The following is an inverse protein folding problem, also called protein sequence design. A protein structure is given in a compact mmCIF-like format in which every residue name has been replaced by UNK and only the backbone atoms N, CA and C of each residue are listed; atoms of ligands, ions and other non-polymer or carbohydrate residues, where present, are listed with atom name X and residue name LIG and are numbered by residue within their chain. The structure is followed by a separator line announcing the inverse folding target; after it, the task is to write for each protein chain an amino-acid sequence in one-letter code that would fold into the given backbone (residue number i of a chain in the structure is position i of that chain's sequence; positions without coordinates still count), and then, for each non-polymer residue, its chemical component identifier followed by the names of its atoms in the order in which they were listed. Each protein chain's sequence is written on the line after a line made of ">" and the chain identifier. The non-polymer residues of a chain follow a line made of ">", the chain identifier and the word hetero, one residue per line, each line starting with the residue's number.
data_IF_600048828367
#
_entry.id   IF_600048828367
#
_cell.length_a   1.000
_cell.length_b   1.000
_cell.length_c   1.000
_cell.angle_alpha   90.00
_cell.angle_beta   90.00
_cell.angle_gamma   90.00
#
_symmetry.space_group_name_H-M   'P 1'
#
loop_
_entity.id
_entity.type
_entity.pdbx_description
1 polymer ?
#
# COMPACT_ATOMS: atom_id res chain seq x y z
N UNK A 1 11.22 -28.00 3.29
CA UNK A 1 11.59 -26.56 3.58
C UNK A 1 11.26 -26.63 5.11
N UNK A 2 11.89 -26.29 6.29
CA UNK A 2 11.46 -26.71 7.58
C UNK A 2 10.86 -25.00 7.83
N UNK A 3 9.34 -25.04 8.27
CA UNK A 3 9.22 -23.31 8.26
C UNK A 3 8.85 -22.73 9.80
N UNK A 4 9.57 -23.56 10.82
CA UNK A 4 9.80 -23.51 12.13
C UNK A 4 11.21 -22.90 12.21
N UNK A 5 12.11 -22.97 11.30
CA UNK A 5 13.36 -22.19 11.04
C UNK A 5 13.90 -21.15 11.66
N UNK A 6 14.19 -21.06 12.21
CA UNK A 6 14.79 -19.67 12.95
C UNK A 6 15.59 -19.09 11.59
N UNK A 7 14.86 -17.49 11.51
CA UNK A 7 15.53 -16.88 10.86
C UNK A 7 15.99 -15.36 11.19
N UNK A 8 17.64 -15.48 11.04
CA UNK A 8 17.89 -14.00 11.31
C UNK A 8 18.95 -13.07 10.22
N UNK A 9 18.26 -12.03 9.72
CA UNK A 9 17.88 -11.16 8.73
C UNK A 9 18.30 -9.57 9.33
N UNK A 10 18.17 -9.36 10.70
CA UNK A 10 18.23 -7.89 10.84
C UNK A 10 19.70 -7.73 11.87
N UNK A 11 19.79 -6.27 11.91
CA UNK A 11 21.42 -6.28 12.95
C UNK A 11 20.53 -6.23 14.70
N UNK A 12 18.86 -6.15 14.73
CA UNK A 12 18.67 -6.23 16.30
C UNK A 12 18.82 -7.42 17.08
N UNK A 13 18.34 -8.84 15.35
CA UNK A 13 18.26 -9.93 16.44
C UNK A 13 19.81 -10.64 16.59
N UNK A 14 19.72 -10.60 17.72
CA UNK A 14 21.13 -11.48 18.01
C UNK A 14 20.57 -12.74 19.06
N UNK A 15 19.34 -13.27 18.89
CA UNK A 15 19.06 -14.15 19.50
C UNK A 15 17.75 -14.80 19.24
N UNK A 16 17.17 -15.96 19.71
CA UNK A 16 15.64 -16.52 19.84
C UNK A 16 14.83 -16.05 20.37
N UNK A 17 15.02 -15.06 20.98
CA UNK A 17 14.18 -14.45 22.28
C UNK A 17 12.77 -13.97 21.27
N UNK A 18 11.74 -14.33 21.96
CA UNK A 18 10.36 -13.45 21.59
C UNK A 18 10.93 -11.68 21.25
N UNK A 19 11.46 -10.84 22.40
CA UNK A 19 11.93 -9.83 22.40
C UNK A 19 13.24 -9.36 21.51
N UNK A 20 13.80 -10.53 20.70
CA UNK A 20 15.16 -10.32 20.22
C UNK A 20 15.10 -8.65 19.31
N UNK A 21 13.70 -8.41 18.39
CA UNK A 21 13.88 -7.26 17.82
C UNK A 21 12.58 -6.15 18.21
N UNK A 22 12.84 -6.09 19.49
CA UNK A 22 11.70 -4.67 20.15
C UNK A 22 11.98 -3.20 19.72
N UNK A 23 12.62 -2.76 18.69
CA UNK A 23 12.26 -1.55 17.64
C UNK A 23 11.80 -2.03 16.20
N UNK A 24 12.39 -3.40 15.79
CA UNK A 24 11.59 -3.60 14.48
C UNK A 24 10.49 -3.85 14.83
N UNK A 25 10.34 -4.79 15.78
CA UNK A 25 8.67 -4.86 16.06
C UNK A 25 7.26 -3.90 16.42
N UNK A 26 8.00 -2.80 17.46
CA UNK A 26 7.47 -1.90 17.62
C UNK A 26 7.29 -0.90 16.15
N UNK A 27 7.95 -0.82 15.43
CA UNK A 27 7.88 -0.21 14.64
C UNK A 27 6.98 -0.02 14.00
N UNK A 28 6.28 -1.62 13.60
CA UNK A 28 5.33 -2.15 13.01
C UNK A 28 3.68 -1.24 13.06
N UNK A 29 3.46 -0.44 14.20
CA UNK A 29 2.36 0.06 14.68
C UNK A 29 2.36 1.55 13.86
N UNK A 30 3.15 1.26 12.47
CA UNK A 30 3.17 2.50 11.59
C UNK A 30 2.21 1.97 10.48
N UNK A 31 2.11 0.99 10.01
CA UNK A 31 0.94 0.12 9.63
C UNK A 31 -0.51 0.43 10.28
N UNK A 32 -0.48 -0.10 11.38
CA UNK A 32 -1.69 0.29 12.11
C UNK A 32 -2.45 1.44 12.09
N UNK A 33 -1.58 2.46 12.55
CA UNK A 33 -1.58 3.98 12.58
C UNK A 33 -2.24 4.51 11.03
N UNK A 34 -1.32 3.43 9.98
CA UNK A 34 -2.34 3.84 8.58
C UNK A 34 -3.74 2.94 8.33
N UNK A 35 -3.47 1.90 8.50
CA UNK A 35 -5.00 1.36 8.66
C UNK A 35 -5.99 2.10 9.69
N UNK A 36 -6.03 2.05 10.50
CA UNK A 36 -6.79 3.41 11.29
C UNK A 36 -7.01 4.56 10.52
N UNK A 37 -6.23 5.65 10.15
CA UNK A 37 -5.89 6.81 9.63
C UNK A 37 -7.17 6.39 7.97
N UNK A 38 -6.61 5.37 7.47
CA UNK A 38 -7.74 5.06 6.35
C UNK A 38 -8.81 4.82 6.78
N UNK A 39 -9.73 3.92 7.40
CA UNK A 39 -10.63 3.64 8.14
C UNK A 39 -11.63 4.61 8.59
N UNK A 40 -10.66 5.91 9.67
CA UNK A 40 -11.57 7.00 9.78
C UNK A 40 -11.70 8.21 9.14
N UNK A 41 -11.21 8.29 7.83
CA UNK A 41 -11.24 8.34 6.66
C UNK A 41 -12.68 8.06 5.78
N UNK A 42 -12.55 6.68 5.64
CA UNK A 42 -13.51 6.12 5.13
C UNK A 42 -15.18 6.14 6.12
N UNK A 43 -14.55 6.20 7.65
CA UNK A 43 -16.23 6.21 8.69
C UNK A 43 -16.94 7.59 8.19
N UNK A 44 -15.92 8.46 8.71
CA UNK A 44 -16.04 10.07 8.63
C UNK A 44 -16.68 10.43 6.76
N UNK A 45 -16.61 9.49 5.76
CA UNK A 45 -17.37 9.57 4.82
C UNK A 45 -18.51 8.69 4.59
N UNK A 46 -18.51 7.84 5.00
CA UNK A 46 -20.05 7.38 5.44
C UNK A 46 -20.92 8.18 5.98
N UNK A 47 -20.58 8.44 7.59
CA UNK A 47 -21.43 9.59 8.14
C UNK A 47 -21.44 11.26 7.67
N UNK A 48 -21.24 11.48 6.61
CA UNK A 48 -21.42 12.65 5.59
C UNK A 48 -22.63 12.68 5.12
N UNK A 49 -23.09 14.02 4.34
CA UNK A 49 -24.10 14.21 3.72
C UNK A 49 -24.39 12.91 2.60
N UNK A 50 -23.00 12.71 1.58
CA UNK A 50 -23.13 11.78 0.77
C UNK A 50 -23.89 10.73 1.30
N UNK A 51 -23.48 10.11 2.52
CA UNK A 51 -23.71 8.49 2.68
C UNK A 51 -23.55 7.56 2.33
N UNK A 52 -22.19 7.50 1.47
CA UNK A 52 -22.11 6.66 0.56
C UNK A 52 -21.02 5.15 1.29
N UNK A 53 -21.18 3.66 0.90
CA UNK A 53 -20.46 2.77 1.48
C UNK A 53 -18.84 3.45 0.33
N UNK A 54 -17.65 2.83 0.80
CA UNK A 54 -17.01 2.62 -0.17
C UNK A 54 -16.80 1.46 -0.72
N UNK A 55 -16.54 0.88 -2.23
CA UNK A 55 -16.62 -0.15 -2.70
C UNK A 55 -15.44 -0.74 -1.89
N UNK A 56 -15.60 -1.56 -2.23
CA UNK A 56 -14.45 -3.19 -1.49
C UNK A 56 -13.07 -3.02 -2.49
N UNK A 57 -13.14 -2.57 -3.35
CA UNK A 57 -11.57 -1.93 -4.10
C UNK A 57 -10.85 -1.17 -3.38
N UNK A 58 -11.75 0.00 -2.21
CA UNK A 58 -10.99 0.96 -1.70
C UNK A 58 -11.22 0.62 -0.52
N UNK A 59 -12.14 -0.40 0.25
CA UNK A 59 -12.28 -0.52 2.03
C UNK A 59 -10.87 -1.56 2.36
N UNK A 60 -10.91 -2.55 1.22
CA UNK A 60 -9.76 -3.65 1.70
C UNK A 60 -8.19 -3.18 1.58
N UNK A 61 -8.14 -2.02 1.73
CA UNK A 61 -6.94 -1.60 1.55
C UNK A 61 -6.74 -1.47 3.21
N UNK A 62 -7.84 -0.96 3.92
CA UNK A 62 -7.46 -1.31 5.27
C UNK A 62 -7.09 -2.41 6.30
N UNK A 63 -7.91 -3.75 5.69
CA UNK A 63 -7.66 -5.02 6.09
C UNK A 63 -6.25 -5.55 5.76
N UNK A 64 -5.91 -5.02 4.72
CA UNK A 64 -4.49 -4.76 3.94
C UNK A 64 -3.87 -4.36 5.00
N UNK A 65 -3.65 -3.04 5.44
CA UNK A 65 -2.65 -2.25 5.99
C UNK A 65 -2.41 -3.13 7.39
N UNK A 66 -3.65 -3.44 8.12
CA UNK A 66 -3.81 -3.99 9.44
C UNK A 66 -3.17 -5.32 9.44
N UNK A 67 -2.98 -6.23 8.24
CA UNK A 67 -2.42 -7.68 8.10
C UNK A 67 -0.80 -7.51 7.97
N UNK A 68 -0.15 -6.31 7.53
CA UNK A 68 1.10 -5.75 7.12
C UNK A 68 1.38 -5.65 8.63
N UNK A 69 0.74 -4.91 9.51
CA UNK A 69 0.82 -4.55 11.04
C UNK A 69 1.18 -5.76 12.08
N UNK A 70 0.09 -6.82 11.34
CA UNK A 70 0.37 -7.82 12.21
C UNK A 70 1.53 -9.37 12.23
N UNK A 71 1.41 -9.00 10.77
CA UNK A 71 2.46 -10.46 9.98
C UNK A 71 3.59 -10.08 10.38
N UNK A 72 4.02 -8.98 9.96
CA UNK A 72 5.48 -8.10 10.24
C UNK A 72 5.89 -7.94 11.87
N UNK A 73 4.79 -7.92 12.73
CA UNK A 73 5.22 -7.85 14.34
C UNK A 73 5.48 -8.94 14.54
N UNK A 74 4.33 -10.32 14.19
CA UNK A 74 4.79 -11.65 14.19
C UNK A 74 6.24 -12.37 13.78
N UNK A 75 6.71 -11.50 13.07
CA UNK A 75 7.84 -12.39 12.36
C UNK A 75 8.96 -11.27 13.02
N UNK A 76 9.28 -10.00 13.53
CA UNK A 76 10.03 -9.52 14.35
C UNK A 76 10.09 -10.01 15.84
N UNK A 77 8.94 -10.59 16.09
CA UNK A 77 8.93 -11.00 17.86
C UNK A 77 9.36 -12.70 17.68
N UNK A 78 8.83 -13.44 16.57
CA UNK A 78 9.04 -15.06 16.00
C UNK A 78 10.41 -15.65 15.88
N UNK A 79 10.41 -14.52 14.99
CA UNK A 79 11.92 -14.97 13.52
C UNK A 79 11.97 -16.08 13.40
N UNK A 80 10.58 -16.80 12.69
CA UNK A 80 10.31 -17.94 11.76
C UNK A 80 10.33 -18.35 10.43
N UNK A 81 10.66 -19.14 9.64
CA UNK A 81 10.09 -18.47 8.18
C UNK A 81 8.56 -18.60 8.03
N UNK A 82 7.99 -19.34 8.69
CA UNK A 82 6.69 -19.17 8.53
C UNK A 82 5.87 -17.85 9.20
N UNK A 83 6.74 -17.34 10.02
CA UNK A 83 5.75 -16.01 10.39
C UNK A 83 6.72 -14.63 8.97
N UNK A 84 8.12 -14.82 8.45
CA UNK A 84 8.80 -14.40 7.87
C UNK A 84 7.61 -14.10 6.21
N UNK A 85 6.73 -15.53 6.00
CA UNK A 85 5.82 -15.65 4.61
C UNK A 85 4.28 -15.11 5.21
N UNK A 86 4.47 -14.48 6.78
CA UNK A 86 3.17 -13.68 7.46
C UNK A 86 3.36 -12.02 7.32
N UNK A 87 4.81 -12.09 7.13
CA UNK A 87 5.61 -10.64 6.53
C UNK A 87 5.18 -10.28 5.15
N UNK A 88 5.94 -10.92 4.36
CA UNK A 88 6.05 -10.50 3.29
C UNK A 88 4.41 -10.58 2.00
N UNK A 89 3.89 -11.89 2.57
CA UNK A 89 2.34 -11.71 1.69
C UNK A 89 1.41 -10.77 2.05
N UNK A 90 1.27 -10.06 3.31
CA UNK A 90 0.28 -9.11 3.42
C UNK A 90 0.66 -7.70 2.45
N UNK A 91 2.28 -7.68 2.40
CA UNK A 91 3.06 -6.46 1.54
C UNK A 91 2.53 -6.66 -0.07
N UNK A 92 2.70 -8.14 -0.58
CA UNK A 92 2.56 -7.86 -1.78
C UNK A 92 1.72 -8.09 -2.09
N UNK A 93 0.01 -8.48 -0.92
CA UNK A 93 -1.30 -8.45 -1.63
C UNK A 93 -1.55 -7.26 -1.60
N UNK A 94 -1.14 -6.27 -0.77
CA UNK A 94 -1.73 -4.79 -0.97
C UNK A 94 -1.13 -4.42 -1.76
N UNK A 95 0.00 -4.36 -2.31
CA UNK A 95 0.88 -3.69 -3.80
C UNK A 95 -0.37 -4.26 -5.15
N UNK A 96 -0.43 -5.33 -5.10
CA UNK A 96 -1.37 -5.84 -5.95
C UNK A 96 -2.48 -5.17 -6.01
N UNK A 97 -2.95 -5.20 -4.97
CA UNK A 97 -4.63 -4.97 -4.83
C UNK A 97 -5.19 -3.53 -5.20
N UNK A 98 -3.81 -2.76 -4.54
CA UNK A 98 -3.79 -1.35 -4.50
C UNK A 98 -3.08 -0.63 -6.35
N UNK A 99 -2.84 -1.59 -7.09
CA UNK A 99 -1.93 -1.77 -8.51
C UNK A 99 -3.75 -1.91 -9.40
N UNK A 100 -4.10 -2.88 -8.82
CA UNK A 100 -5.48 -3.02 -9.28
C UNK A 100 -6.70 -1.96 -9.24
N UNK A 101 -6.97 -1.71 -8.08
CA UNK A 101 -7.48 -0.52 -7.57
C UNK A 101 -7.41 0.63 -8.24
N UNK A 102 -6.34 1.17 -8.54
CA UNK A 102 -5.50 2.54 -9.22
C UNK A 102 -6.10 2.87 -10.48
N UNK A 103 -5.54 1.33 -11.18
CA UNK A 103 -5.84 1.03 -12.60
C UNK A 103 -7.33 1.09 -13.13
N UNK A 104 -8.02 0.64 -11.99
CA UNK A 104 -9.91 1.10 -11.84
C UNK A 104 -10.53 2.74 -11.82
N UNK A 105 -9.74 2.98 -10.89
CA UNK A 105 -10.60 4.28 -10.37
C UNK A 105 -9.38 5.62 -11.11
N UNK A 106 -8.65 5.25 -10.79
CA UNK A 106 -7.73 6.33 -11.68
C UNK A 106 -7.27 6.14 -13.57
N UNK A 107 -7.78 5.47 -14.16
CA UNK A 107 -7.59 5.06 -15.40
C UNK A 107 -9.17 4.52 -15.69
N UNK A 108 -9.84 4.39 -15.27
CA UNK A 108 -11.47 4.08 -15.88
C UNK A 108 -11.31 2.45 -16.61
N UNK A 109 -9.90 2.04 -16.03
CA UNK A 109 -9.97 0.67 -16.87
C UNK A 109 -11.11 -0.84 -15.86
N UNK A 110 -12.05 -1.22 -16.89
CA UNK A 110 -12.57 -2.45 -16.84
C UNK A 110 -11.85 -3.58 -15.61
N UNK A 111 -12.58 -4.30 -14.64
CA UNK A 111 -11.96 -5.12 -14.15
C UNK A 111 -10.55 -6.18 -14.31
N UNK A 112 -11.34 -6.56 -15.87
CA UNK A 112 -10.55 -7.73 -16.55
C UNK A 112 -9.24 -6.89 -17.04
N UNK A 113 -9.37 -5.39 -17.42
CA UNK A 113 -7.88 -5.30 -18.19
C UNK A 113 -6.94 -4.61 -16.91
N UNK A 114 -7.48 -4.16 -15.59
CA UNK A 114 -7.09 -3.97 -14.49
C UNK A 114 -6.16 -4.71 -13.60
N UNK A 115 -6.70 -6.32 -14.18
CA UNK A 115 -6.31 -7.64 -13.36
C UNK A 115 -4.69 -7.63 -14.46
N UNK A 116 -5.37 -7.86 -15.91
CA UNK A 116 -4.46 -8.12 -16.58
C UNK A 116 -3.32 -6.98 -16.66
N UNK A 117 -3.20 -6.50 -15.86
CA UNK A 117 -2.22 -5.16 -15.59
C UNK A 117 -1.52 -5.51 -14.51
N UNK A 118 -2.05 -6.22 -13.46
CA UNK A 118 -1.55 -6.99 -12.15
C UNK A 118 -0.88 -7.32 -12.92
N UNK A 119 -1.55 -8.65 -13.74
CA UNK A 119 -0.48 -10.29 -14.29
C UNK A 119 0.91 -9.43 -14.78
N UNK A 120 0.45 -8.54 -15.48
CA UNK A 120 1.89 -7.92 -16.35
C UNK A 120 2.95 -7.40 -15.49
N UNK A 121 2.43 -6.87 -14.03
CA UNK A 121 3.21 -6.44 -13.56
C UNK A 121 4.08 -7.43 -12.00
N UNK A 122 2.94 -8.73 -12.06
CA UNK A 122 3.58 -10.12 -11.22
C UNK A 122 4.41 -10.64 -12.53
N UNK A 123 4.41 -10.33 -13.64
CA UNK A 123 5.39 -11.17 -14.88
C UNK A 123 6.93 -10.31 -14.35
N UNK A 124 6.61 -8.80 -14.70
CA UNK A 124 7.68 -7.80 -14.80
C UNK A 124 8.32 -7.93 -13.43
N UNK A 125 7.27 -8.68 -11.93
CA UNK A 125 8.37 -8.28 -10.77
C UNK A 125 8.86 -9.85 -10.91
N UNK A 126 8.93 -10.89 -11.71
CA UNK A 126 9.04 -12.06 -11.55
C UNK A 126 10.58 -11.77 -11.93
N UNK A 127 10.51 -11.35 -13.47
CA UNK A 127 11.83 -10.95 -14.62
C UNK A 127 12.56 -10.17 -13.92
N UNK A 128 12.42 -9.73 -13.13
CA UNK A 128 13.49 -8.48 -12.36
C UNK A 128 14.09 -9.06 -11.41
N UNK A 129 13.41 -9.66 -10.63
CA UNK A 129 13.76 -10.57 -9.71
C UNK A 129 14.70 -11.55 -10.06
N UNK A 130 14.58 -12.18 -11.23
CA UNK A 130 15.56 -13.15 -11.68
C UNK A 130 16.77 -12.62 -11.76
N UNK A 131 16.61 -11.72 -12.78
CA UNK A 131 17.50 -11.37 -13.30
C UNK A 131 18.30 -10.01 -12.62
N UNK A 132 18.02 -9.12 -11.66
CA UNK A 132 18.46 -8.34 -10.97
C UNK A 132 18.57 -8.77 -9.60
N UNK A 133 17.65 -9.24 -8.92
CA UNK A 133 17.98 -9.43 -7.57
C UNK A 133 19.50 -10.17 -6.69
N UNK A 134 19.97 -10.95 -7.47
CA UNK A 134 21.04 -11.22 -7.14
C UNK A 134 21.94 -10.43 -6.99
N UNK A 135 22.00 -9.41 -7.63
CA UNK A 135 22.82 -8.36 -7.26
C UNK A 135 22.49 -6.96 -6.14
N UNK A 136 21.03 -7.23 -5.79
CA UNK A 136 20.66 -5.94 -4.73
C UNK A 136 21.12 -6.61 -3.61
N UNK A 137 22.06 -6.16 -2.61
CA UNK A 137 22.14 -6.65 -1.53
C UNK A 137 21.04 -6.72 -0.18
N UNK A 138 20.55 -7.40 0.54
CA UNK A 138 19.57 -7.98 1.84
C UNK A 138 18.36 -8.53 1.18
N UNK A 139 18.64 -9.16 0.39
CA UNK A 139 17.20 -9.33 -0.38
C UNK A 139 16.41 -7.87 -0.73
N UNK A 140 17.18 -6.55 -0.61
CA UNK A 140 16.03 -5.76 -1.13
C UNK A 140 15.61 -5.71 -2.89
N UNK A 141 16.73 -6.64 -3.35
CA UNK A 141 15.86 -6.33 -5.14
C UNK A 141 14.83 -6.72 -5.27
N UNK A 142 13.93 -7.25 -4.54
CA UNK A 142 12.50 -7.91 -4.32
C UNK A 142 11.89 -6.62 -4.70
N UNK A 143 11.98 -5.27 -4.08
CA UNK A 143 11.16 -4.60 -3.46
C UNK A 143 11.75 -3.15 -4.77
N UNK A 144 12.44 -2.93 -5.86
CA UNK A 144 13.03 -2.32 -6.68
C UNK A 144 11.61 -2.08 -7.39
N UNK A 145 10.98 -3.36 -7.98
CA UNK A 145 10.13 -3.44 -9.26
C UNK A 145 8.64 -2.01 -8.59
N UNK A 146 8.84 -2.51 -7.24
CA UNK A 146 7.74 -0.98 -6.40
C UNK A 146 8.22 0.22 -6.38
N UNK A 147 9.37 0.19 -6.35
CA UNK A 147 9.85 1.56 -6.25
C UNK A 147 9.55 2.10 -7.87
N UNK A 148 10.04 1.49 -8.92
CA UNK A 148 9.80 1.46 -10.30
C UNK A 148 8.23 2.25 -10.52
N UNK A 149 7.67 1.09 -10.21
CA UNK A 149 6.16 1.71 -9.91
C UNK A 149 5.82 2.74 -9.44
N UNK A 150 6.25 2.58 -8.21
CA UNK A 150 5.78 4.39 -7.34
C UNK A 150 6.18 5.72 -8.42
N UNK A 151 7.34 5.29 -8.68
CA UNK A 151 8.09 6.23 -10.04
C UNK A 151 7.44 6.39 -10.92
N UNK A 152 6.79 5.42 -11.88
CA UNK A 152 6.42 5.41 -13.31
C UNK A 152 4.62 6.34 -12.73
N UNK A 153 4.11 5.97 -11.35
CA UNK A 153 2.80 6.45 -11.02
C UNK A 153 2.88 7.75 -11.27
N UNK A 154 3.70 8.39 -10.37
CA UNK A 154 4.45 9.84 -10.19
C UNK A 154 4.49 10.41 -11.29
N UNK A 155 5.15 9.76 -12.36
CA UNK A 155 5.41 10.67 -14.18
C UNK A 155 3.90 10.57 -14.60
N UNK A 156 3.48 9.36 -14.76
CA UNK A 156 1.96 9.51 -15.29
C UNK A 156 1.63 10.70 -14.82
N UNK A 157 1.09 10.91 -13.55
CA UNK A 157 0.02 11.73 -12.61
C UNK A 157 0.68 12.94 -12.97
N UNK A 158 2.07 13.65 -12.75
CA UNK A 158 2.83 14.88 -13.26
C UNK A 158 2.35 14.94 -14.68
N UNK A 159 2.74 14.05 -15.45
CA UNK A 159 2.88 14.56 -17.21
C UNK A 159 0.94 14.76 -17.38
N UNK A 160 -0.10 14.25 -16.99
CA UNK A 160 -1.20 14.19 -16.99
C UNK A 160 -1.69 15.40 -17.12
N UNK A 161 -2.70 15.22 -18.75
CA UNK A 161 -3.60 16.40 -19.43
C UNK A 161 -4.91 16.93 -18.15
N UNK A 162 -4.81 15.51 -17.62
CA UNK A 162 -6.32 16.13 -16.43
C UNK A 162 -6.05 16.32 -15.72
N UNK A 163 -6.61 17.09 -14.97
CA UNK A 163 -6.33 18.08 -13.52
C UNK A 163 -6.58 17.43 -12.55
N UNK A 164 -7.62 16.14 -12.21
CA UNK A 164 -7.91 16.10 -10.98
C UNK A 164 -7.16 14.45 -11.75
N UNK A 165 -6.25 13.97 -12.19
CA UNK A 165 -5.03 12.99 -11.85
C UNK A 165 -4.30 13.95 -11.50
N UNK A 166 -3.83 15.03 -11.99
CA UNK A 166 -2.31 15.45 -12.03
C UNK A 166 -2.77 15.96 -10.43
N UNK A 167 -3.47 16.58 -9.47
CA UNK A 167 -3.57 16.62 -8.46
C UNK A 167 -3.12 16.04 -7.31
N UNK A 168 -3.23 14.48 -7.82
CA UNK A 168 -2.23 13.61 -7.18
C UNK A 168 -0.68 13.61 -7.02
N UNK A 169 -0.16 13.69 -7.79
CA UNK A 169 1.06 13.77 -8.75
C UNK A 169 1.95 14.02 -7.46
N UNK A 170 1.75 15.02 -6.62
CA UNK A 170 2.64 15.03 -5.46
C UNK A 170 2.59 14.08 -4.20
N UNK A 171 1.22 13.76 -4.04
CA UNK A 171 1.40 12.50 -2.99
C UNK A 171 2.00 11.47 -3.42
N UNK A 172 1.54 11.03 -4.75
CA UNK A 172 2.77 9.97 -5.23
C UNK A 172 4.40 10.21 -5.45
N UNK A 173 4.35 11.23 -5.65
CA UNK A 173 5.65 11.57 -5.40
C UNK A 173 6.80 11.45 -4.11
N UNK A 174 5.95 11.97 -2.95
CA UNK A 174 6.31 11.96 -1.51
C UNK A 174 5.94 10.76 -0.79
N UNK A 175 5.38 9.46 -1.60
CA UNK A 175 5.13 7.62 -1.27
C UNK A 175 6.82 7.61 -2.07
N UNK A 176 7.06 8.13 -3.51
CA UNK A 176 8.39 7.46 -4.08
C UNK A 176 9.58 7.63 -3.48
N UNK A 177 9.72 9.63 -2.64
CA UNK A 177 10.88 9.21 -1.71
C UNK A 177 10.51 8.79 -0.55
N UNK A 178 9.79 8.49 -0.35
CA UNK A 178 9.47 7.82 1.24
C UNK A 178 9.87 6.13 1.13
N UNK A 179 9.43 5.77 -0.10
CA UNK A 179 9.81 4.72 -0.47
C UNK A 179 10.94 4.21 -1.05
N UNK A 180 11.67 5.29 -1.26
CA UNK A 180 13.13 5.02 -1.68
C UNK A 180 13.97 5.26 0.04
N UNK A 181 13.67 6.17 0.81
CA UNK A 181 14.49 6.25 2.24
C UNK A 181 14.10 4.46 2.60
N UNK A 182 13.19 3.97 2.36
CA UNK A 182 12.75 3.06 3.16
C UNK A 182 13.58 1.84 2.33
N UNK A 183 13.81 2.02 1.48
CA UNK A 183 14.21 0.89 0.46
C UNK A 183 16.03 0.82 0.94
N UNK A 184 16.32 1.62 1.00
CA UNK A 184 17.81 2.38 1.44
C UNK A 184 18.07 2.11 2.82
N UNK A 185 17.08 2.11 3.77
CA UNK A 185 17.40 2.04 5.31
C UNK A 185 17.41 0.54 5.36
N UNK A 186 16.83 -0.43 4.70
CA UNK A 186 16.44 -2.13 4.53
C UNK A 186 17.54 -2.30 4.41
N UNK A 187 18.05 -1.56 2.71
CA UNK A 187 19.22 -2.58 2.42
C UNK A 187 21.34 -2.26 2.97
N UNK A 188 20.39 -1.05 3.61
CA UNK A 188 21.89 -0.73 4.87
C UNK A 188 21.77 -1.40 5.87
N UNK A 189 20.98 -1.95 6.44
CA UNK A 189 20.59 -2.60 7.45
C UNK A 189 21.90 -3.12 8.31
N UNK A 190 22.27 -4.40 7.76
CA UNK A 190 23.26 -5.16 7.59
C UNK A 190 24.74 -4.66 7.51
N UNK A 191 24.94 -3.33 6.94
CA UNK A 191 25.61 -2.94 7.03
C UNK A 191 26.64 -1.91 7.89
N UNK A 192 25.62 -1.70 8.67
CA UNK A 192 25.53 -0.83 9.97
C UNK A 192 25.71 -1.59 11.20
N UNK A 193 25.54 -2.49 11.40
CA UNK A 193 25.57 -3.48 12.61
C UNK A 193 26.62 -3.08 13.65
N UNK A 194 27.40 -2.91 13.32
CA UNK A 194 28.50 -3.15 14.19
C UNK A 194 29.02 -1.85 14.83
N UNK A 195 28.31 -0.18 14.35
CA UNK A 195 28.29 0.98 14.50
C UNK A 195 27.17 1.17 15.57
N UNK A 196 25.75 0.91 14.80
CA UNK A 196 24.85 0.97 14.91
C UNK A 196 23.86 -0.47 15.59
N UNK A 197 23.99 -1.18 16.68
CA UNK A 197 23.25 -2.54 16.61
C UNK A 197 21.81 -2.56 16.51
N UNK A 198 21.47 -1.53 16.81
CA UNK A 198 19.81 -1.44 16.33
C UNK A 198 19.18 -1.61 15.01
N UNK A 199 20.43 -1.54 13.76
CA UNK A 199 20.13 -1.64 12.38
C UNK A 199 19.33 -0.52 11.95
N UNK A 200 19.27 -0.27 10.70
CA UNK A 200 18.25 0.81 10.07
C UNK A 200 16.80 0.02 9.46
N UNK A 201 16.36 -0.77 10.13
CA UNK A 201 15.16 -1.60 9.56
C UNK A 201 14.21 -0.87 9.90
N UNK A 202 14.22 -0.65 10.87
CA UNK A 202 12.93 0.14 11.60
C UNK A 202 12.50 1.19 10.92
N UNK A 203 13.49 1.91 10.11
CA UNK A 203 12.93 2.85 9.52
C UNK A 203 11.73 2.40 7.98
N UNK A 204 12.52 1.00 7.61
CA UNK A 204 11.66 0.47 6.79
C UNK A 204 10.49 0.18 6.85
N UNK A 205 9.83 0.21 8.48
CA UNK A 205 8.45 0.19 8.81
C UNK A 205 7.72 1.38 8.64
N UNK A 206 8.79 2.12 9.67
CA UNK A 206 8.20 3.95 9.65
C UNK A 206 7.75 4.24 8.22
N UNK A 207 8.48 4.51 7.43
CA UNK A 207 8.40 5.15 5.67
C UNK A 207 7.29 3.91 4.99
N UNK A 208 6.98 3.31 5.08
CA UNK A 208 6.64 2.51 4.43
C UNK A 208 5.25 2.24 5.06
N UNK A 209 5.03 2.30 6.13
CA UNK A 209 3.49 3.03 6.80
C UNK A 209 3.31 3.84 6.05
N UNK A 210 4.08 4.82 5.79
CA UNK A 210 3.60 6.41 5.18
C UNK A 210 3.21 5.73 3.97
N UNK A 211 4.21 5.08 3.39
CA UNK A 211 3.61 4.58 1.64
C UNK A 211 2.42 3.79 1.52
N UNK A 212 1.78 3.57 2.49
CA UNK A 212 0.44 2.75 2.43
C UNK A 212 -0.27 3.45 2.82
N UNK A 213 -0.44 4.35 3.53
CA UNK A 213 -0.90 5.72 4.12
C UNK A 213 -1.27 6.62 3.04
N UNK A 214 -0.50 7.16 2.04
CA UNK A 214 -0.21 8.34 0.99
C UNK A 214 -1.07 7.28 -0.07
N UNK A 215 -0.55 5.95 -0.61
CA UNK A 215 -1.28 5.76 -1.60
C UNK A 215 -2.72 5.50 -1.50
N UNK A 216 -3.21 5.32 0.07
CA UNK A 216 -4.54 4.53 0.29
C UNK A 216 -5.59 5.94 0.29
N UNK A 217 -4.71 7.41 0.65
CA UNK A 217 -5.03 8.42 0.74
C UNK A 217 -5.25 9.25 -0.60
N UNK A 218 -4.54 8.94 -1.50
CA UNK A 218 -4.98 9.61 -3.26
C UNK A 218 -6.00 8.58 -3.21
N UNK A 219 -6.08 7.32 -3.47
CA UNK A 219 -6.89 6.21 -3.79
C UNK A 219 -8.58 6.83 -3.29
N UNK A 220 -8.58 7.09 -1.91
CA UNK A 220 -9.90 7.50 -1.41
C UNK A 220 -10.26 8.64 -1.74
N UNK A 221 -9.59 9.89 -1.87
CA UNK A 221 -9.53 11.49 -2.18
C UNK A 221 -9.93 11.11 -3.67
N UNK A 222 -9.66 10.05 -4.75
CA UNK A 222 -9.79 10.21 -6.24
C UNK A 222 -10.99 9.86 -6.25
N UNK A 223 -11.63 8.72 -5.30
CA UNK A 223 -12.64 7.98 -5.48
C UNK A 223 -13.74 8.66 -5.31
N UNK A 224 -13.63 9.53 -4.13
CA UNK A 224 -14.83 10.95 -3.67
C UNK A 224 -15.00 11.67 -4.62
N UNK A 225 -13.90 12.25 -5.20
CA UNK A 225 -14.39 13.43 -6.06
C UNK A 225 -14.92 12.59 -7.48
N UNK A 226 -14.59 11.52 -7.64
CA UNK A 226 -15.31 11.12 -8.82
C UNK A 226 -16.86 10.51 -8.72
N UNK A 227 -17.37 10.42 -7.61
CA UNK A 227 -18.46 10.03 -7.06
C UNK A 227 -19.48 11.01 -6.45
N UNK A 228 -18.54 12.01 -6.59
CA UNK A 228 -19.13 13.63 -5.57
C UNK A 228 -19.68 14.57 -7.15
N UNK A 229 -18.84 14.28 -8.25
CA UNK A 229 -18.90 14.69 -9.47
C UNK A 229 -20.41 14.30 -10.33
N UNK A 230 -20.89 12.82 -9.88
CA UNK A 230 -21.80 12.44 -10.95
C UNK A 230 -23.19 13.14 -10.52
N UNK A 231 -24.04 13.05 -11.37
CA UNK A 231 -25.41 13.88 -11.10
C UNK A 231 -26.52 13.30 -10.19
N UNK A 232 -26.98 13.81 -9.31
CA UNK A 232 -28.00 13.15 -8.43
C UNK A 232 -29.03 12.43 -9.76
N UNK A 233 -30.13 11.55 -9.20
CA UNK A 233 -30.98 11.21 -9.83
C UNK A 233 -31.83 12.45 -10.62
N UNK A 234 -31.93 12.85 -12.02
CA UNK A 234 -32.38 13.64 -12.36
C UNK A 234 -34.13 13.50 -11.40
N UNK A 235 -34.73 14.49 -10.87
CA UNK A 235 -36.40 14.39 -10.52
C UNK A 235 -37.22 14.26 -11.69
N UNK A 236 -37.86 13.38 -11.58
CA UNK A 236 -38.72 12.31 -12.20
C UNK A 236 -39.47 14.11 -12.29
N UNK A 237 -39.39 14.84 -14.14
CA UNK A 237 -40.25 15.51 -14.64
C UNK A 237 -41.21 15.02 -14.98
N UNK A 238 -42.90 15.33 -14.62
CA UNK A 238 -43.87 14.96 -14.93
C UNK A 238 -44.81 14.14 -14.80
N UNK A 239 -45.38 14.81 -13.02
CA UNK A 239 -46.52 14.13 -12.33
C UNK A 239 -47.27 15.09 -13.46
N UNK A 240 -47.61 15.04 -14.76
CA UNK A 240 -49.04 16.16 -15.33
C UNK A 240 -49.96 15.91 -14.61
N UNK A 241 -50.21 17.09 -14.17
CA UNK A 241 -51.42 17.39 -13.79
C UNK A 241 -52.64 17.10 -14.08
N UNK A 242 -53.40 15.99 -14.24
CA UNK A 242 -54.94 15.55 -14.30
C UNK A 242 -55.35 16.87 -14.31
N UNK A 243 -56.31 17.08 -15.77
CA UNK A 243 -57.21 18.30 -15.58
C UNK A 243 -58.40 17.71 -14.93
N UNK A 244 -59.30 18.41 -13.81
CA UNK A 244 -59.85 18.48 -12.91
C UNK A 244 -61.26 18.49 -13.73
N UNK A 245 -62.26 17.93 -13.47
CA UNK A 245 -63.66 17.61 -14.16
C UNK A 245 -64.47 19.07 -14.18
N UNK A 246 -65.02 19.15 -15.11
CA UNK A 246 -66.06 20.31 -15.28
C UNK A 246 -67.32 19.89 -14.99
#
# INVERSE_FOLDING_TARGET
>A
MNLYEHVDQYCERVSTAFWAEPVNALSNLSFAVAAWAIWRMLARHRAGPAGRKAPLSIAFTVPLAASISLGSFAFHTLGTRWAQVLDVAPIALFVLWFLGSYLHWFHGLSRRRAFLGVVAFIAFLAAFIAVVGPYVPNRSGTYVPVLLLLAALTVVLRTSRDPGLRVHAGTFGLATVSFTGALLARTADESVCSDFPVGTHFLWHLLDGLVVYLASLALVRHWRTRTSAAPGPVPAEGAERAPGPR
#
